data_IF_815924272267
#
_entry.id   IF_815924272267
#
_cell.length_a   1.000
_cell.length_b   1.000
_cell.length_c   1.000
_cell.angle_alpha   90.00
_cell.angle_beta   90.00
_cell.angle_gamma   90.00
#
_symmetry.space_group_name_H-M   'P 1'
#
loop_
_entity.id
_entity.type
_entity.pdbx_description
1 polymer ?
#
# COMPACT_ATOMS: atom_id res chain seq x y z
N UNK A 1 8.00 -6.16 12.91
CA UNK A 1 7.17 -6.98 11.54
C UNK A 1 7.04 -6.22 10.72
N UNK A 2 6.07 -6.21 9.54
CA UNK A 2 5.35 -5.50 8.71
C UNK A 2 3.71 -5.38 9.40
N UNK A 3 3.37 -4.22 8.73
CA UNK A 3 1.59 -4.15 9.30
C UNK A 3 1.20 -3.78 8.14
N UNK A 4 1.51 -4.36 6.54
CA UNK A 4 0.61 -3.73 5.33
C UNK A 4 -0.10 -5.08 5.29
N UNK A 5 -0.83 -5.34 4.60
CA UNK A 5 -1.92 -6.40 4.57
C UNK A 5 -2.77 -6.39 2.79
N UNK A 6 -2.30 -6.31 1.86
CA UNK A 6 -3.00 -6.72 0.57
C UNK A 6 -4.28 -7.73 0.20
N UNK A 7 -5.65 -6.92 -0.25
CA UNK A 7 -6.73 -7.50 -0.11
C UNK A 7 -7.32 -7.14 -1.72
N UNK A 8 -7.92 -8.34 -2.19
CA UNK A 8 -8.19 -8.15 -3.98
C UNK A 8 -10.17 -8.28 -3.96
N UNK A 9 -10.25 -7.85 -2.47
CA UNK A 9 -11.83 -8.09 -2.29
C UNK A 9 -12.78 -6.46 -2.74
N UNK A 10 -13.38 -6.75 -3.68
CA UNK A 10 -14.22 -5.58 -3.27
C UNK A 10 -14.87 -4.79 -2.42
N UNK A 11 -14.69 -3.60 -2.34
CA UNK A 11 -15.03 -2.70 -1.25
C UNK A 11 -16.47 -2.75 -0.38
N UNK A 12 -17.27 -3.14 -1.39
CA UNK A 12 -18.41 -3.91 -0.34
C UNK A 12 -18.21 -5.23 0.36
N UNK A 13 -17.26 -5.96 0.49
CA UNK A 13 -16.64 -7.18 1.14
C UNK A 13 -16.24 -5.92 2.48
N UNK A 14 -15.83 -4.89 2.46
CA UNK A 14 -15.48 -4.74 3.67
C UNK A 14 -16.54 -4.30 4.45
N UNK A 15 -18.02 -4.46 4.41
CA UNK A 15 -19.31 -4.57 5.48
C UNK A 15 -18.91 -5.51 6.33
N UNK A 16 -18.02 -7.08 5.75
CA UNK A 16 -17.95 -7.73 6.71
C UNK A 16 -17.15 -7.51 7.92
N UNK A 17 -16.42 -6.40 7.47
CA UNK A 17 -15.11 -5.97 8.90
C UNK A 17 -16.03 -4.74 9.77
N UNK A 18 -16.63 -4.86 9.61
CA UNK A 18 -17.43 -3.47 10.42
C UNK A 18 -16.84 -3.31 11.79
N UNK A 19 -16.65 -1.35 11.46
CA UNK A 19 -15.98 -1.19 12.91
C UNK A 19 -14.82 -1.97 13.17
N UNK A 20 -13.83 -2.18 12.01
CA UNK A 20 -12.18 -2.29 12.09
C UNK A 20 -11.07 -1.45 11.80
N UNK A 21 -11.45 -0.10 11.77
CA UNK A 21 -10.28 0.74 11.10
C UNK A 21 -10.50 2.12 12.27
N UNK A 22 -9.66 2.35 12.54
CA UNK A 22 -9.84 3.90 13.53
C UNK A 22 -9.88 4.74 12.37
N UNK A 23 -8.88 4.38 11.37
CA UNK A 23 -8.64 5.35 10.17
C UNK A 23 -8.36 4.67 8.65
N UNK A 24 -9.85 5.18 7.82
CA UNK A 24 -10.41 4.93 6.20
C UNK A 24 -9.49 6.28 5.35
N UNK A 25 -9.36 5.42 4.55
CA UNK A 25 -8.45 6.61 3.06
C UNK A 25 -9.53 6.17 1.98
N UNK A 26 -10.10 7.01 1.21
CA UNK A 26 -10.88 6.88 0.49
C UNK A 26 -10.26 8.05 -0.80
N UNK A 27 -9.20 7.30 -1.51
CA UNK A 27 -8.91 7.90 -2.70
C UNK A 27 -9.58 7.66 -4.03
N UNK A 28 -10.45 8.04 -4.03
CA UNK A 28 -11.72 7.75 -5.49
C UNK A 28 -11.16 8.05 -6.65
N UNK A 29 -11.96 6.64 -7.50
CA UNK A 29 -12.00 6.80 -9.04
C UNK A 29 -12.93 8.05 -9.68
N UNK A 30 -12.34 9.11 -10.16
CA UNK A 30 -12.90 10.37 -10.29
C UNK A 30 -12.87 10.77 -12.03
N UNK A 31 -13.43 11.45 -12.17
CA UNK A 31 -13.53 11.96 -13.67
C UNK A 31 -12.04 12.74 -13.98
N UNK A 32 -11.45 13.30 -12.90
CA UNK A 32 -10.01 13.22 -13.41
C UNK A 32 -9.23 14.44 -13.94
N UNK A 33 -10.17 15.52 -13.77
CA UNK A 33 -10.14 16.88 -14.24
C UNK A 33 -8.66 17.54 -13.59
N UNK A 34 -7.87 16.92 -12.62
CA UNK A 34 -7.02 17.54 -12.49
C UNK A 34 -5.49 16.97 -13.07
N UNK A 35 -5.87 15.94 -13.67
CA UNK A 35 -4.74 14.83 -14.58
C UNK A 35 -4.64 15.61 -15.96
N UNK A 36 -5.91 16.70 -16.41
CA UNK A 36 -5.66 17.11 -17.56
C UNK A 36 -4.88 17.99 -18.41
N UNK A 37 -3.91 18.14 -17.05
CA UNK A 37 -2.07 18.56 -17.75
C UNK A 37 -1.35 17.95 -17.66
N UNK A 38 -1.59 16.86 -17.23
CA UNK A 38 -0.51 15.75 -17.14
C UNK A 38 -0.33 14.88 -18.66
N UNK A 39 -1.57 14.69 -19.29
CA UNK A 39 -1.86 14.52 -20.65
C UNK A 39 -3.35 13.82 -21.42
N UNK A 40 -2.90 13.96 -22.61
CA UNK A 40 -4.70 14.54 -23.23
C UNK A 40 -5.72 13.45 -22.86
N UNK A 41 -5.22 12.43 -22.32
CA UNK A 41 -6.32 11.46 -22.28
C UNK A 41 -7.58 11.72 -21.21
N UNK A 42 -7.22 12.39 -20.22
CA UNK A 42 -7.97 13.02 -19.57
C UNK A 42 -9.01 13.47 -19.99
N UNK A 43 -8.63 14.43 -20.85
CA UNK A 43 -9.17 15.37 -21.65
C UNK A 43 -10.25 14.73 -22.68
N UNK A 44 -9.88 13.51 -23.35
CA UNK A 44 -10.68 12.78 -24.20
C UNK A 44 -11.27 11.65 -23.29
N UNK A 45 -11.21 11.52 -22.15
CA UNK A 45 -11.89 10.22 -21.97
C UNK A 45 -13.10 11.51 -21.01
N UNK A 46 -13.33 12.88 -20.74
CA UNK A 46 -14.28 13.58 -19.95
C UNK A 46 -15.51 13.78 -20.53
N UNK A 47 -16.37 13.35 -19.96
CA UNK A 47 -17.77 14.13 -19.96
C UNK A 47 -18.57 14.35 -18.86
N UNK A 48 -19.83 15.20 -18.95
CA UNK A 48 -20.94 14.94 -18.04
C UNK A 48 -21.09 14.01 -17.71
N UNK A 49 -21.34 12.36 -18.19
CA UNK A 49 -22.39 11.49 -17.80
C UNK A 49 -20.68 10.38 -17.08
N UNK A 50 -19.34 10.96 -17.48
CA UNK A 50 -18.40 10.75 -16.87
C UNK A 50 -18.23 10.76 -14.81
N UNK A 51 -18.93 12.37 -15.00
CA UNK A 51 -18.72 12.91 -13.66
C UNK A 51 -20.26 12.46 -13.32
N UNK A 52 -21.24 12.08 -13.57
CA UNK A 52 -22.39 11.52 -12.86
C UNK A 52 -22.49 10.46 -12.54
N UNK A 53 -21.62 9.44 -13.46
CA UNK A 53 -21.15 7.43 -13.15
C UNK A 53 -20.46 7.65 -11.93
N UNK A 54 -19.41 8.63 -12.21
CA UNK A 54 -17.83 8.47 -11.37
C UNK A 54 -18.80 9.12 -9.65
N UNK A 55 -19.73 10.12 -9.73
CA UNK A 55 -20.26 10.49 -8.10
C UNK A 55 -21.15 9.26 -7.62
N UNK A 56 -21.89 8.21 -8.68
CA UNK A 56 -22.56 6.95 -8.19
C UNK A 56 -21.49 6.22 -7.53
N UNK A 57 -20.16 5.99 -8.11
CA UNK A 57 -19.36 4.81 -8.03
C UNK A 57 -19.00 5.51 -6.56
N UNK A 58 -18.73 6.41 -6.07
CA UNK A 58 -17.92 7.52 -4.97
C UNK A 58 -18.98 7.13 -3.78
N UNK A 59 -19.92 7.32 -4.26
CA UNK A 59 -21.06 7.66 -2.74
C UNK A 59 -21.25 6.19 -2.23
N UNK A 60 -21.28 4.82 -3.21
CA UNK A 60 -20.84 3.34 -2.97
C UNK A 60 -19.74 3.04 -1.86
N UNK A 61 -18.62 3.57 -2.31
CA UNK A 61 -17.10 3.12 -1.64
C UNK A 61 -17.06 4.01 -0.64
N UNK A 62 -17.77 5.31 -0.19
CA UNK A 62 -17.76 6.18 1.26
C UNK A 62 -18.66 5.01 1.61
N UNK A 63 -20.14 4.94 1.67
CA UNK A 63 -20.89 3.92 2.08
C UNK A 63 -19.96 2.53 3.04
N UNK A 64 -19.60 2.01 1.95
CA UNK A 64 -18.51 0.72 2.46
C UNK A 64 -17.56 0.47 3.22
N UNK A 65 -16.42 2.28 2.98
CA UNK A 65 -15.21 2.11 4.00
C UNK A 65 -16.04 3.19 5.36
N UNK A 66 -17.45 3.68 4.97
CA UNK A 66 -17.84 4.02 6.74
C UNK A 66 -18.20 2.72 7.34
N UNK A 67 -18.94 2.07 6.82
CA UNK A 67 -19.11 0.64 7.32
C UNK A 67 -17.96 0.14 8.40
N UNK A 68 -16.88 -0.32 7.95
CA UNK A 68 -15.67 -0.84 8.05
C UNK A 68 -14.97 -0.15 9.13
N UNK A 69 -15.16 1.38 9.40
CA UNK A 69 -14.90 2.19 9.81
C UNK A 69 -15.36 1.93 11.67
N UNK A 70 -14.66 2.48 12.59
CA UNK A 70 -14.70 1.90 13.97
C UNK A 70 -15.57 3.28 14.34
N UNK A 71 -16.30 3.25 15.55
CA UNK A 71 -17.05 4.48 16.36
C UNK A 71 -15.49 5.25 16.38
N UNK A 72 -15.83 6.22 16.30
CA UNK A 72 -14.80 7.57 16.77
C UNK A 72 -14.04 7.65 15.08
N UNK A 73 -13.46 6.49 14.74
CA UNK A 73 -12.79 6.50 13.55
C UNK A 73 -12.72 7.58 12.51
N UNK A 74 -11.58 7.87 11.98
CA UNK A 74 -11.86 9.44 10.52
C UNK A 74 -11.41 8.86 9.43
N UNK A 75 -12.48 9.22 8.44
CA UNK A 75 -12.70 8.61 7.24
C UNK A 75 -11.55 9.60 6.21
N UNK A 76 -10.78 9.68 5.57
CA UNK A 76 -10.40 11.14 4.83
C UNK A 76 -11.09 10.72 3.32
N UNK A 77 -11.18 11.59 2.68
CA UNK A 77 -11.94 11.53 1.11
C UNK A 77 -11.07 12.17 -0.08
N UNK A 78 -10.63 12.27 -1.03
CA UNK A 78 -9.98 12.63 -1.72
C UNK A 78 -10.07 12.51 -3.17
N UNK A 79 -10.22 13.53 -4.04
CA UNK A 79 -10.21 12.87 -5.61
C UNK A 79 -9.18 13.31 -5.93
N UNK A 80 -8.87 13.40 -7.62
CA UNK A 80 -8.36 14.56 -8.42
C UNK A 80 -9.22 14.75 -9.57
N UNK A 81 -10.40 15.50 -9.00
CA UNK A 81 -11.57 15.78 -9.99
C UNK A 81 -11.58 17.45 -9.28
N UNK A 82 -12.27 18.43 -9.99
CA UNK A 82 -13.09 19.73 -9.91
C UNK A 82 -14.60 19.92 -9.56
N UNK A 83 -15.17 19.09 -10.04
CA UNK A 83 -16.42 18.63 -10.24
C UNK A 83 -17.13 18.78 -8.94
N UNK A 84 -18.01 19.54 -8.73
CA UNK A 84 -18.95 19.74 -7.11
C UNK A 84 -19.94 18.39 -6.91
N UNK A 85 -19.81 17.49 -7.54
CA UNK A 85 -20.93 16.26 -7.63
C UNK A 85 -20.07 14.89 -7.11
N UNK A 86 -18.86 15.44 -7.38
CA UNK A 86 -18.17 14.21 -6.68
C UNK A 86 -16.98 14.67 -5.63
N UNK A 87 -17.06 15.94 -5.26
CA UNK A 87 -16.44 16.67 -4.24
C UNK A 87 -17.52 17.13 -2.78
N UNK A 88 -17.85 18.55 -2.83
CA UNK A 88 -18.65 18.90 -1.83
C UNK A 88 -20.02 18.14 -1.78
N UNK A 89 -20.74 17.61 -2.62
CA UNK A 89 -21.93 16.55 -3.13
C UNK A 89 -21.86 15.67 -2.21
N UNK A 90 -20.93 14.98 -2.21
CA UNK A 90 -20.38 13.30 -1.78
C UNK A 90 -20.16 13.57 -0.06
N UNK A 91 -19.27 14.64 0.14
CA UNK A 91 -18.96 14.41 1.36
C UNK A 91 -20.29 15.16 2.62
N UNK A 92 -21.38 16.26 1.59
CA UNK A 92 -22.37 16.77 2.61
C UNK A 92 -23.63 15.55 2.73
N UNK A 93 -23.72 14.85 1.32
CA UNK A 93 -24.96 13.68 1.39
C UNK A 93 -24.05 12.64 2.53
N UNK A 94 -23.00 12.48 2.44
CA UNK A 94 -22.52 11.37 3.34
C UNK A 94 -22.95 11.69 5.06
N UNK A 95 -22.30 13.14 5.73
CA UNK A 95 -22.54 13.98 6.73
C UNK A 95 -24.30 13.33 7.39
N UNK A 96 -25.33 14.23 6.17
CA UNK A 96 -26.65 13.86 6.17
C UNK A 96 -27.47 12.77 6.50
N UNK A 97 -26.49 11.90 5.65
CA UNK A 97 -27.55 10.61 5.67
C UNK A 97 -26.46 9.22 7.23
N UNK A 98 -25.41 10.02 7.83
CA UNK A 98 -25.09 9.10 8.81
C UNK A 98 -24.15 10.04 10.09
N UNK A 99 -25.05 11.37 10.30
CA UNK A 99 -24.46 12.18 11.04
C UNK A 99 -22.62 12.55 11.40
N UNK A 100 -21.93 12.04 10.30
CA UNK A 100 -20.23 12.48 10.13
C UNK A 100 -20.04 13.78 10.58
N UNK A 101 -19.26 14.08 11.53
CA UNK A 101 -18.99 15.22 11.93
C UNK A 101 -17.10 15.41 11.25
N UNK A 102 -17.61 16.50 10.38
CA UNK A 102 -16.61 17.65 9.63
C UNK A 102 -15.26 17.71 10.52
N UNK A 103 -14.29 17.11 10.30
CA UNK A 103 -12.36 17.30 10.82
C UNK A 103 -12.27 18.88 10.28
N UNK A 104 -11.80 19.53 10.41
CA UNK A 104 -10.60 21.08 10.53
C UNK A 104 -9.37 20.39 9.86
N UNK A 105 -9.38 20.43 8.62
CA UNK A 105 -7.68 19.89 8.25
C UNK A 105 -7.08 21.18 7.99
N UNK A 106 -6.10 21.11 9.30
CA UNK A 106 -4.76 22.64 9.47
C UNK A 106 -4.13 22.25 8.50
N UNK A 107 -3.87 23.33 7.18
CA UNK A 107 -2.64 23.43 6.22
C UNK A 107 -2.14 24.92 6.66
N UNK A 108 -0.79 25.13 6.07
CA UNK A 108 -0.14 26.16 6.46
C UNK A 108 -1.00 27.36 5.75
N UNK A 109 -0.78 28.16 6.01
CA UNK A 109 -1.84 29.52 5.17
C UNK A 109 -0.98 30.28 4.43
N UNK A 110 -0.30 29.90 4.07
CA UNK A 110 0.74 30.38 2.52
C UNK A 110 0.44 28.86 1.59
N UNK A 111 -0.47 27.58 1.49
CA UNK A 111 -0.07 26.63 1.24
C UNK A 111 -0.95 26.53 -0.30
N UNK A 112 -1.59 27.83 -0.13
CA UNK A 112 -2.18 28.09 -1.47
C UNK A 112 -4.42 26.97 -1.52
N UNK A 113 -3.96 26.11 -0.84
CA UNK A 113 -5.25 25.48 -0.25
C UNK A 113 -6.52 26.98 -0.12
N UNK A 114 -7.80 26.39 -0.83
CA UNK A 114 -8.99 26.94 0.17
C UNK A 114 -10.16 25.92 0.04
N UNK A 115 -11.30 26.49 0.86
CA UNK A 115 -12.37 25.81 2.03
C UNK A 115 -13.30 26.06 1.15
N UNK A 116 -13.96 24.85 0.10
CA UNK A 116 -15.09 24.37 -0.43
C UNK A 116 -16.02 23.59 0.43
N UNK A 117 -16.86 24.03 1.35
CA UNK A 117 -18.06 23.67 1.95
C UNK A 117 -16.97 22.59 3.24
N UNK A 118 -17.08 21.58 3.24
CA UNK A 118 -16.61 20.84 4.74
C UNK A 118 -15.26 20.92 4.57
N UNK A 119 -14.55 20.62 3.03
CA UNK A 119 -13.37 20.00 2.72
C UNK A 119 -12.00 21.26 2.21
N UNK A 120 -11.25 20.70 1.65
CA UNK A 120 -10.36 21.72 0.86
C UNK A 120 -10.12 21.25 -0.10
N UNK A 121 -9.94 22.39 -1.04
CA UNK A 121 -9.29 22.72 -2.75
C UNK A 121 -8.34 22.84 -2.89
N UNK A 122 -7.17 22.04 -3.60
CA UNK A 122 -5.86 22.38 -4.08
C UNK A 122 -6.34 23.19 -5.62
N UNK A 123 -6.23 24.22 -6.34
CA UNK A 123 -6.16 24.66 -7.39
C UNK A 123 -4.66 24.67 -7.86
N UNK A 124 -4.70 24.26 -9.14
CA UNK A 124 -3.43 24.11 -10.02
C UNK A 124 -2.97 25.21 -9.80
N UNK A 125 -3.86 26.62 -10.42
CA UNK A 125 -3.15 28.42 -10.17
C UNK A 125 -2.96 28.65 -9.05
N UNK A 126 -2.90 28.01 -7.77
CA UNK A 126 -2.82 28.31 -6.24
C UNK A 126 -1.77 27.43 -5.79
N UNK A 127 -1.86 26.60 -6.34
CA UNK A 127 -0.78 25.64 -5.70
C UNK A 127 -0.09 24.74 -6.54
N UNK A 128 1.91 24.27 -6.04
CA UNK A 128 2.82 23.82 -6.72
C UNK A 128 1.91 22.17 -7.40
N UNK A 129 0.81 22.03 -7.79
CA UNK A 129 0.41 20.62 -8.10
C UNK A 129 -0.72 20.95 -9.27
N UNK A 130 -1.12 19.62 -9.43
CA UNK A 130 -2.15 19.11 -10.22
C UNK A 130 -3.64 19.74 -10.37
N UNK A 131 -3.96 19.94 -8.87
CA UNK A 131 -5.13 19.60 -8.21
C UNK A 131 -6.11 18.82 -7.96
N UNK A 132 -6.09 18.67 -6.60
CA UNK A 132 -7.34 17.85 -6.02
C UNK A 132 -8.39 18.50 -5.13
N UNK A 133 -9.27 17.32 -4.49
CA UNK A 133 -9.85 17.76 -3.09
C UNK A 133 -9.83 16.97 -2.15
N UNK A 134 -9.51 17.18 -0.78
CA UNK A 134 -9.38 16.69 0.45
C UNK A 134 -10.32 17.15 1.65
N UNK A 135 -11.20 15.81 2.48
CA UNK A 135 -12.37 16.19 3.13
C UNK A 135 -11.94 15.06 4.00
N UNK A 136 -12.26 15.81 5.87
CA UNK A 136 -12.09 14.54 6.75
C UNK A 136 -12.95 14.77 7.55
N UNK A 137 -14.06 13.39 8.06
CA UNK A 137 -14.71 13.34 8.81
C UNK A 137 -14.41 11.91 9.73
N UNK A 138 -15.33 12.47 11.06
CA UNK A 138 -15.23 11.67 11.76
C UNK A 138 -16.65 10.95 12.20
N UNK A 139 -16.56 9.77 12.48
CA UNK A 139 -17.49 8.91 12.91
C UNK A 139 -18.06 9.40 13.77
N UNK A 140 -19.34 9.26 14.27
CA UNK A 140 -20.03 9.72 15.57
C UNK A 140 -19.45 8.25 16.85
N UNK A 141 -19.23 8.19 18.02
CA UNK A 141 -18.68 7.66 19.00
C UNK A 141 -17.35 7.76 19.68
N UNK A 142 -16.70 7.17 20.42
CA UNK A 142 -15.43 7.02 20.73
C UNK A 142 -14.46 5.64 20.54
N UNK A 143 -13.57 5.91 20.08
CA UNK A 143 -12.69 5.27 19.63
C UNK A 143 -11.10 5.43 20.67
N UNK A 144 -10.99 3.99 21.31
CA UNK A 144 -9.82 4.29 22.04
C UNK A 144 -8.92 4.04 21.37
N UNK A 145 -7.72 5.17 20.84
CA UNK A 145 -6.63 5.44 20.17
C UNK A 145 -5.81 4.11 20.78
N UNK A 146 -4.81 3.25 20.34
CA UNK A 146 -3.89 2.79 20.99
C UNK A 146 -2.80 3.27 20.08
N UNK A 147 -1.03 3.59 21.16
CA UNK A 147 -0.25 4.26 20.69
C UNK A 147 0.54 3.90 19.26
N UNK A 148 1.49 4.66 18.87
CA UNK A 148 2.04 4.06 17.81
C UNK A 148 3.29 2.73 18.86
N UNK A 149 3.20 2.01 18.93
CA UNK A 149 3.66 0.96 19.16
C UNK A 149 5.06 0.28 18.32
N UNK A 150 5.94 -0.08 19.11
CA UNK A 150 6.84 -0.59 18.11
C UNK A 150 6.11 -2.20 17.68
N UNK A 151 6.32 -2.27 16.03
CA UNK A 151 6.03 -3.69 15.70
C UNK A 151 6.97 -4.48 15.74
N UNK A 152 5.80 -5.71 16.37
CA UNK A 152 6.76 -6.99 16.86
C UNK A 152 6.80 -7.73 15.39
N UNK A 153 7.57 -8.59 15.00
CA UNK A 153 8.09 -9.53 13.86
C UNK A 153 7.40 -10.86 14.30
N UNK A 154 6.19 -11.11 13.54
CA UNK A 154 5.89 -12.57 13.32
C UNK A 154 6.01 -13.35 12.13
N UNK A 155 6.03 -14.48 12.51
CA UNK A 155 5.87 -15.14 10.78
C UNK A 155 4.62 -15.91 11.03
N UNK A 156 3.91 -15.65 9.47
CA UNK A 156 2.64 -16.67 9.32
C UNK A 156 2.98 -17.44 8.66
N UNK A 157 1.95 -18.58 8.04
CA UNK A 157 2.04 -20.13 7.32
C UNK A 157 0.82 -19.84 6.43
N UNK A 158 1.03 -19.60 5.49
CA UNK A 158 -0.17 -19.30 4.38
C UNK A 158 -0.37 -19.35 3.09
N UNK A 159 -1.06 -20.15 2.54
CA UNK A 159 -0.93 -20.72 1.15
C UNK A 159 0.68 -21.04 1.04
N UNK A 160 1.46 -22.46 1.11
CA UNK A 160 2.74 -22.72 0.65
C UNK A 160 3.64 -21.65 1.08
N UNK A 161 3.49 -20.35 1.53
CA UNK A 161 4.23 -19.41 2.12
C UNK A 161 4.32 -18.97 3.12
N UNK A 162 5.30 -18.54 3.98
CA UNK A 162 5.49 -17.90 5.26
C UNK A 162 5.58 -16.51 4.94
N UNK A 163 4.86 -15.28 5.56
CA UNK A 163 4.78 -14.49 5.51
C UNK A 163 4.90 -13.52 6.76
N UNK A 164 5.76 -12.10 6.81
CA UNK A 164 6.16 -11.43 8.22
C UNK A 164 4.65 -10.58 8.14
N UNK A 165 4.57 -10.51 9.46
CA UNK A 165 3.46 -9.61 10.19
C UNK A 165 3.36 -9.04 11.15
N UNK A 166 2.84 -8.49 11.73
CA UNK A 166 2.67 -8.25 12.97
C UNK A 166 2.58 -8.62 14.36
N UNK A 167 3.09 -9.43 14.78
CA UNK A 167 3.20 -10.54 15.85
C UNK A 167 1.50 -10.46 16.34
N UNK A 168 1.12 -9.01 16.80
CA UNK A 168 0.44 -8.24 17.89
C UNK A 168 -1.28 -8.31 17.45
N UNK A 169 -1.11 -8.40 15.99
CA UNK A 169 -1.53 -8.10 14.57
C UNK A 169 -2.41 -9.90 14.44
N UNK A 170 -1.73 -11.29 14.56
CA UNK A 170 -1.80 -11.95 14.51
C UNK A 170 -3.05 -12.85 14.74
N UNK A 171 -4.00 -12.28 15.77
CA UNK A 171 -5.42 -12.80 15.49
C UNK A 171 -6.65 -11.74 14.34
N UNK A 172 -6.08 -10.53 14.65
CA UNK A 172 -7.06 -10.06 13.57
C UNK A 172 -6.64 -10.31 12.25
N UNK A 173 -5.55 -10.20 11.55
CA UNK A 173 -4.71 -11.19 10.37
C UNK A 173 -5.61 -12.52 10.21
N UNK A 174 -5.15 -13.45 11.09
CA UNK A 174 -6.62 -14.80 10.66
C UNK A 174 -8.06 -14.57 10.65
N UNK A 175 -8.70 -13.39 11.34
CA UNK A 175 -10.08 -12.78 11.47
C UNK A 175 -10.15 -12.31 10.08
N UNK A 176 -9.01 -11.44 9.16
CA UNK A 176 -9.46 -10.91 7.87
C UNK A 176 -9.42 -11.88 6.82
N UNK A 177 -8.48 -12.85 6.81
CA UNK A 177 -8.16 -14.04 6.46
C UNK A 177 -9.62 -15.12 5.93
N UNK A 178 -10.19 -15.19 6.77
CA UNK A 178 -11.51 -15.53 6.70
C UNK A 178 -13.08 -15.11 6.43
N UNK A 179 -12.20 -13.79 6.19
CA UNK A 179 -13.50 -12.61 5.49
C UNK A 179 -13.02 -11.55 4.15
N UNK A 180 -12.27 -11.60 4.19
CA UNK A 180 -11.79 -11.40 2.46
C UNK A 180 -10.89 -12.18 1.92
N UNK A 181 -11.13 -11.77 0.79
CA UNK A 181 -9.92 -12.08 -0.33
C UNK A 181 -8.81 -11.40 -0.34
N UNK A 182 -7.84 -11.72 0.78
CA UNK A 182 -5.97 -11.20 0.97
C UNK A 182 -5.53 -12.17 -0.21
N UNK A 183 -4.77 -11.09 -0.79
CA UNK A 183 -4.05 -11.66 -1.64
C UNK A 183 -2.20 -11.66 -1.24
N UNK A 184 -1.90 -10.64 -0.03
CA UNK A 184 -0.61 -10.70 0.92
C UNK A 184 -0.92 -10.41 2.24
N UNK A 185 -1.24 -11.70 2.92
CA UNK A 185 -1.43 -11.19 4.50
C UNK A 185 -0.32 -10.38 4.86
N UNK A 186 1.01 -10.55 4.60
CA UNK A 186 1.90 -9.46 5.12
C UNK A 186 3.14 -9.50 4.18
N UNK A 187 4.29 -9.13 4.52
CA UNK A 187 5.59 -9.58 3.21
C UNK A 187 5.60 -10.35 3.57
N UNK A 188 6.28 -11.34 2.10
CA UNK A 188 6.56 -12.88 1.82
C UNK A 188 7.81 -12.85 2.14
N UNK A 189 8.06 -14.24 2.82
CA UNK A 189 9.85 -14.53 3.37
C UNK A 189 10.31 -16.12 2.36
N UNK A 190 9.17 -16.58 2.51
CA UNK A 190 9.99 -17.82 1.45
C UNK A 190 8.61 -18.45 1.48
N UNK A 191 8.87 -19.28 -0.31
CA UNK A 191 8.16 -20.43 -0.17
C UNK A 191 8.36 -21.96 -0.22
N UNK A 192 7.57 -22.39 0.02
CA UNK A 192 7.86 -23.92 0.39
C UNK A 192 7.22 -24.76 -0.62
N UNK A 193 7.72 -25.36 -1.79
CA UNK A 193 7.37 -26.23 -2.50
C UNK A 193 8.27 -27.42 -3.06
N UNK A 194 7.37 -28.95 -2.07
CA UNK A 194 7.25 -29.90 -1.98
C UNK A 194 8.70 -30.35 -0.91
N UNK A 195 10.20 -30.28 -1.51
CA UNK A 195 11.41 -30.80 -0.63
C UNK A 195 12.09 -29.50 -0.69
N UNK A 196 11.48 -28.18 -1.18
CA UNK A 196 12.70 -26.60 -1.06
C UNK A 196 11.86 -25.71 -0.58
N UNK A 197 12.80 -24.80 0.04
CA UNK A 197 12.76 -23.91 0.61
C UNK A 197 13.16 -22.67 -0.10
N UNK A 198 12.27 -21.72 -1.10
CA UNK A 198 12.97 -20.79 -1.60
C UNK A 198 13.14 -19.09 -0.82
N UNK A 199 13.53 -18.23 -0.81
CA UNK A 199 13.68 -16.95 -0.28
C UNK A 199 13.12 -15.71 -1.16
N UNK A 200 11.73 -15.21 -0.87
CA UNK A 200 11.15 -14.69 -1.63
C UNK A 200 11.73 -12.94 -2.15
N UNK A 201 11.57 -12.51 -2.95
CA UNK A 201 12.27 -11.35 -3.92
C UNK A 201 12.31 -9.91 -2.72
N UNK A 202 10.95 -9.50 -2.30
CA UNK A 202 10.51 -8.89 -1.23
C UNK A 202 10.83 -9.01 0.42
N UNK A 203 11.24 -10.21 0.48
CA UNK A 203 12.08 -10.33 1.63
C UNK A 203 13.41 -9.57 2.06
N UNK A 204 14.24 -9.71 0.48
CA UNK A 204 15.36 -8.85 0.56
C UNK A 204 15.24 -7.52 0.94
N UNK A 205 14.06 -6.78 0.55
CA UNK A 205 13.75 -5.47 0.46
C UNK A 205 13.15 -4.91 1.85
N UNK A 206 13.07 -6.08 2.80
CA UNK A 206 12.41 -5.31 4.34
C UNK A 206 13.92 -6.26 5.17
N UNK A 207 14.33 -5.16 6.19
CA UNK A 207 15.47 -5.88 6.89
C UNK A 207 14.95 -7.13 7.92
N UNK A 208 13.94 -6.95 8.26
CA UNK A 208 13.31 -7.60 8.98
C UNK A 208 13.17 -9.02 8.64
N UNK A 209 12.23 -8.94 7.17
CA UNK A 209 12.13 -10.00 6.44
C UNK A 209 13.36 -10.89 5.77
N UNK A 210 14.24 -9.82 5.74
CA UNK A 210 15.88 -10.40 4.97
C UNK A 210 16.31 -11.40 6.23
N UNK A 211 16.10 -10.87 7.27
CA UNK A 211 16.97 -11.66 8.54
C UNK A 211 15.92 -12.67 9.19
N UNK A 212 14.92 -12.67 9.17
CA UNK A 212 13.86 -14.00 9.47
C UNK A 212 14.07 -15.05 8.56
N UNK A 213 14.31 -14.60 7.29
CA UNK A 213 14.53 -15.36 5.99
C UNK A 213 16.15 -15.88 5.89
N UNK A 214 16.69 -15.17 5.94
CA UNK A 214 18.44 -15.99 6.18
C UNK A 214 18.46 -16.66 7.77
N UNK A 215 18.21 -16.16 9.04
CA UNK A 215 18.05 -17.30 10.14
C UNK A 215 17.59 -18.82 9.36
N UNK A 216 16.09 -18.47 8.87
CA UNK A 216 15.26 -19.69 8.59
C UNK A 216 15.94 -21.04 7.36
N UNK A 217 16.58 -19.77 6.64
CA UNK A 217 17.55 -20.95 5.31
C UNK A 217 19.05 -21.10 5.22
N UNK A 218 19.24 -20.42 6.76
CA UNK A 218 20.81 -20.70 7.35
C UNK A 218 21.48 -19.84 5.33
N UNK A 219 20.73 -18.64 5.50
CA UNK A 219 21.62 -17.99 3.70
C UNK A 219 22.58 -17.15 4.40
N UNK A 220 23.67 -17.40 3.38
CA UNK A 220 25.23 -16.17 3.44
C UNK A 220 24.38 -14.57 2.92
N UNK A 221 25.29 -13.73 3.23
CA UNK A 221 25.14 -12.48 3.07
C UNK A 221 26.51 -11.99 1.85
N UNK A 222 26.29 -11.39 0.60
CA UNK A 222 27.11 -11.09 -0.10
C UNK A 222 27.15 -9.54 -0.31
N UNK A 223 28.20 -9.11 0.49
CA UNK A 223 28.25 -7.77 0.58
C UNK A 223 28.88 -7.42 -1.26
N UNK A 224 28.66 -6.59 -1.94
CA UNK A 224 28.90 -6.25 -3.26
C UNK A 224 28.95 -4.75 -3.31
N UNK A 225 30.09 -4.18 -4.38
CA UNK A 225 30.27 -3.16 -4.56
C UNK A 225 29.00 -2.45 -5.75
N UNK A 226 29.42 -1.22 -5.90
CA UNK A 226 28.38 -0.71 -6.80
C UNK A 226 28.43 -1.28 -8.39
N UNK A 227 29.62 -1.64 -8.69
CA UNK A 227 29.51 -2.35 -10.58
C UNK A 227 28.87 -3.77 -10.38
N UNK A 228 29.20 -4.66 -9.57
CA UNK A 228 28.09 -5.93 -8.88
C UNK A 228 26.53 -5.33 -8.67
N UNK A 229 26.58 -4.79 -7.58
CA UNK A 229 24.98 -4.50 -7.59
C UNK A 229 24.30 -4.11 -8.72
N UNK A 230 24.96 -3.36 -9.36
CA UNK A 230 24.27 -2.88 -11.02
C UNK A 230 23.89 -4.10 -12.05
N UNK A 231 25.44 -5.17 -11.81
CA UNK A 231 25.46 -6.53 -12.95
C UNK A 231 24.01 -7.33 -12.10
N UNK A 232 24.01 -7.39 -10.95
CA UNK A 232 22.96 -8.26 -10.08
C UNK A 232 21.79 -7.43 -10.23
N UNK A 233 21.40 -6.33 -10.42
CA UNK A 233 20.17 -5.80 -10.58
C UNK A 233 19.51 -5.90 -12.25
N UNK A 234 20.80 -6.10 -13.18
CA UNK A 234 20.28 -6.37 -14.82
C UNK A 234 20.55 -7.73 -14.65
N UNK A 235 20.10 -8.91 -13.45
CA UNK A 235 19.74 -9.98 -13.66
C UNK A 235 21.38 -10.80 -14.25
N UNK A 236 22.46 -10.29 -13.96
CA UNK A 236 23.80 -11.05 -14.44
C UNK A 236 24.23 -12.10 -13.39
N UNK A 237 25.50 -12.76 -13.76
CA UNK A 237 25.58 -13.82 -12.73
C UNK A 237 26.58 -13.10 -12.36
N UNK A 238 26.80 -13.07 -10.65
CA UNK A 238 28.09 -13.00 -10.27
C UNK A 238 29.02 -14.21 -10.02
N UNK A 239 30.16 -13.93 -10.59
CA UNK A 239 31.43 -14.54 -10.22
C UNK A 239 31.98 -15.19 -8.95
N UNK A 240 32.46 -16.12 -7.97
CA UNK A 240 32.88 -16.11 -7.10
C UNK A 240 34.02 -17.57 -6.78
N UNK A 241 34.92 -17.79 -6.08
CA UNK A 241 35.82 -18.54 -5.61
C UNK A 241 34.95 -20.19 -5.27
N UNK A 242 33.93 -19.87 -4.13
CA UNK A 242 33.06 -20.09 -3.58
C UNK A 242 31.55 -19.71 -3.56
N UNK A 243 30.82 -20.25 -3.70
CA UNK A 243 29.90 -20.05 -3.82
C UNK A 243 28.63 -21.17 -3.77
N UNK A 244 28.08 -21.21 -2.22
CA UNK A 244 27.23 -22.13 -1.97
C UNK A 244 25.82 -21.71 -1.11
N UNK A 245 24.80 -22.72 -1.52
CA UNK A 245 23.37 -22.26 -0.82
C UNK A 245 23.24 -20.88 -1.02
N UNK A 246 21.56 -20.78 -0.95
CA UNK A 246 21.08 -19.06 -0.50
C UNK A 246 22.16 -18.15 -0.14
N UNK A 247 22.01 -16.79 -0.80
CA UNK A 247 22.73 -15.62 -0.16
C UNK A 247 21.79 -14.24 -0.52
N UNK A 248 22.16 -13.21 0.80
CA UNK A 248 20.83 -11.85 0.41
C UNK A 248 22.67 -11.46 -0.14
N UNK A 249 22.30 -10.56 -1.07
CA UNK A 249 23.01 -9.80 -1.89
C UNK A 249 22.58 -8.23 -1.44
N UNK A 250 24.06 -7.83 -0.62
CA UNK A 250 23.60 -6.86 -0.13
C UNK A 250 24.48 -5.43 -0.52
N UNK A 251 24.23 -3.84 -0.79
CA UNK A 251 25.32 -3.45 -1.25
C UNK A 251 24.86 -1.59 0.12
N UNK A 252 25.63 -1.57 0.99
CA UNK A 252 26.01 -0.52 1.58
C UNK A 252 24.56 -0.41 2.63
N UNK A 253 24.18 -2.21 3.72
CA UNK A 253 23.54 -1.93 4.52
C UNK A 253 22.12 -2.46 3.57
N UNK A 254 21.78 -2.44 2.62
CA UNK A 254 20.79 -2.31 1.86
C UNK A 254 20.67 -4.07 1.12
N UNK A 255 19.81 -4.89 1.46
CA UNK A 255 19.61 -6.18 0.89
C UNK A 255 18.57 -5.88 -0.40
N UNK A 256 19.37 -6.37 -1.55
CA UNK A 256 19.03 -6.21 -2.87
C UNK A 256 17.99 -7.43 -3.67
N UNK A 257 18.33 -8.43 -3.06
CA UNK A 257 17.50 -9.72 -4.08
C UNK A 257 18.72 -11.46 -3.28
N UNK A 258 17.92 -11.87 -3.92
CA UNK A 258 18.67 -13.54 -3.47
C UNK A 258 19.81 -13.93 -4.96
N UNK A 259 20.98 -14.44 -4.13
CA UNK A 259 21.55 -15.51 -5.16
C UNK A 259 21.65 -16.70 -4.53
N UNK A 260 21.84 -17.83 -5.56
CA UNK A 260 21.75 -18.83 -5.10
C UNK A 260 23.46 -19.80 -5.83
N UNK A 261 24.11 -20.11 -4.70
CA UNK A 261 25.51 -20.68 -5.02
C UNK A 261 25.40 -21.63 -5.56
N UNK A 262 26.31 -22.04 -7.01
CA UNK A 262 26.66 -23.48 -7.30
C UNK A 262 27.93 -23.52 -7.25
N UNK A 263 28.76 -23.92 -6.57
CA UNK A 263 30.42 -24.03 -6.68
C UNK A 263 30.97 -22.68 -7.04
N UNK A 264 31.38 -22.29 -8.46
CA UNK A 264 31.82 -21.85 -8.83
C UNK A 264 30.96 -19.56 -8.86
N UNK A 265 29.98 -20.19 -9.23
CA UNK A 265 28.92 -18.47 -9.52
C UNK A 265 28.50 -18.62 -8.74
N UNK A 266 27.44 -17.38 -8.38
CA UNK A 266 26.08 -17.03 -8.13
C UNK A 266 25.12 -16.72 -8.88
N UNK A 267 23.94 -17.78 -8.78
CA UNK A 267 22.89 -17.67 -9.82
C UNK A 267 21.95 -16.41 -9.44
N UNK A 268 21.73 -15.66 -9.98
CA UNK A 268 20.78 -14.52 -10.07
C UNK A 268 19.25 -14.79 -9.79
N UNK A 269 18.57 -14.72 -8.62
CA UNK A 269 17.16 -14.93 -8.28
C UNK A 269 16.58 -13.46 -8.41
N UNK A 270 17.27 -12.68 -9.17
CA UNK A 270 15.91 -11.33 -9.50
C UNK A 270 15.19 -11.45 -10.21
N UNK A 271 14.00 -11.13 -9.74
CA UNK A 271 12.94 -10.81 -10.61
C UNK A 271 13.06 -10.68 -11.94
N UNK A 272 12.68 -11.35 -13.11
CA UNK A 272 12.87 -10.94 -14.65
C UNK A 272 12.17 -9.11 -14.56
N UNK A 273 11.05 -8.90 -14.63
CA UNK A 273 10.05 -7.65 -14.83
C UNK A 273 10.95 -6.83 -13.99
N UNK A 274 11.61 -6.67 -12.67
CA UNK A 274 12.32 -5.91 -11.62
C UNK A 274 13.79 -5.19 -12.46
N UNK A 275 14.12 -6.01 -13.39
CA UNK A 275 15.76 -5.82 -13.82
C UNK A 275 15.73 -4.63 -14.45
N UNK A 276 16.89 -3.56 -14.28
CA UNK A 276 16.79 -2.27 -14.57
C UNK A 276 17.57 -2.83 -16.54
N UNK A 277 17.01 -1.96 -16.79
CA UNK A 277 17.78 -2.17 -18.22
C UNK A 277 18.73 -0.79 -18.67
N UNK A 278 19.53 -1.14 -19.05
CA UNK A 278 19.93 0.45 -19.71
C UNK A 278 19.45 0.85 -20.83
N UNK A 279 18.74 2.07 -20.56
CA UNK A 279 18.73 3.55 -21.93
C UNK A 279 19.93 3.26 -22.47
#
# INVERSE_FOLDING_TARGET
>A
GTNVMLTGSPAADLRAISGTFGLALVDAPCSGEGLMRRGPEARRQWSPDLVDRCAIVQQGLLDDAWASLAPGGTLIYSTCTWAPEEDEHQVEALIQRTGAMPLEVQVPADSGFTQAGHGLRAWPHRVLGEGFFLAALRKPGVCEQEGAEDLEAGVLEHEERAWLIDERMRNEVHRLLRLLRVDAPGTPLWTRDRDRTAPQAAAALCPAAARLTIDHLQAGVLAVDEAEALAFLRGEVLRSGEARGPALVEHRGLGLGWVHGAGGRWNNGHPKPWRIRMR
#
